data_IF_546022108830
#
_entry.id   IF_546022108830
#
_cell.length_a   1.000
_cell.length_b   1.000
_cell.length_c   1.000
_cell.angle_alpha   90.00
_cell.angle_beta   90.00
_cell.angle_gamma   90.00
#
_symmetry.space_group_name_H-M   'P 1'
#
loop_
_entity.id
_entity.type
_entity.pdbx_description
1 polymer ?
2 polymer ?
3 non-polymer ?
4 non-polymer ?
5 non-polymer ?
6 water ?
#
# COMPACT_ATOMS: atom_id res chain seq x y z
N UNK A 1 -10.57 -8.10 21.76
CA UNK A 1 -9.87 -8.58 20.58
C UNK A 1 -9.44 -9.99 20.89
N UNK A 2 -9.60 -10.88 19.90
CA UNK A 2 -9.38 -12.29 20.08
C UNK A 2 -7.91 -12.62 20.40
N UNK A 3 -7.00 -11.69 20.07
CA UNK A 3 -5.58 -11.90 20.33
C UNK A 3 -5.12 -11.27 21.63
N UNK A 4 -6.07 -10.71 22.40
CA UNK A 4 -5.77 -10.01 23.64
C UNK A 4 -5.06 -10.90 24.69
N UNK A 5 -5.35 -12.19 24.65
CA UNK A 5 -4.79 -13.11 25.63
C UNK A 5 -3.44 -13.71 25.23
N UNK A 6 -2.96 -13.45 24.00
CA UNK A 6 -1.71 -14.05 23.54
C UNK A 6 -0.55 -13.09 23.72
N UNK A 7 0.61 -13.61 24.18
CA UNK A 7 1.82 -12.81 24.30
C UNK A 7 2.19 -12.14 22.97
N UNK A 8 2.71 -10.90 23.06
CA UNK A 8 3.29 -10.23 21.90
C UNK A 8 4.29 -11.07 21.11
N UNK A 9 5.26 -11.68 21.81
CA UNK A 9 6.28 -12.47 21.14
C UNK A 9 5.67 -13.68 20.40
N UNK A 10 4.65 -14.29 21.01
CA UNK A 10 3.92 -15.40 20.41
C UNK A 10 3.15 -14.98 19.14
N UNK A 11 2.52 -13.82 19.17
CA UNK A 11 1.86 -13.25 17.99
C UNK A 11 2.83 -13.03 16.83
N UNK A 12 4.00 -12.48 17.15
CA UNK A 12 5.03 -12.29 16.14
C UNK A 12 5.52 -13.63 15.57
N UNK A 13 5.79 -14.59 16.47
CA UNK A 13 6.23 -15.92 16.05
C UNK A 13 5.20 -16.57 15.13
N UNK A 14 3.92 -16.49 15.53
CA UNK A 14 2.86 -17.05 14.69
C UNK A 14 2.63 -16.31 13.39
N UNK A 15 2.82 -14.97 13.36
CA UNK A 15 2.74 -14.26 12.10
C UNK A 15 3.77 -14.79 11.10
N UNK A 16 5.00 -15.06 11.58
CA UNK A 16 6.03 -15.64 10.74
C UNK A 16 5.67 -17.04 10.24
N UNK A 17 5.12 -17.88 11.11
CA UNK A 17 4.62 -19.19 10.71
C UNK A 17 3.53 -19.08 9.62
N UNK A 18 2.60 -18.15 9.82
CA UNK A 18 1.50 -17.98 8.90
C UNK A 18 2.01 -17.50 7.55
N UNK A 19 3.04 -16.65 7.56
CA UNK A 19 3.69 -16.24 6.32
C UNK A 19 4.22 -17.46 5.58
N UNK A 20 4.93 -18.33 6.28
CA UNK A 20 5.44 -19.56 5.66
C UNK A 20 4.35 -20.47 5.11
N UNK A 21 3.22 -20.54 5.79
CA UNK A 21 2.09 -21.35 5.39
C UNK A 21 1.18 -20.68 4.36
N UNK A 22 1.52 -19.44 3.97
CA UNK A 22 0.72 -18.64 3.04
C UNK A 22 -0.69 -18.41 3.56
N UNK A 23 -0.81 -18.24 4.88
CA UNK A 23 -2.06 -17.99 5.57
C UNK A 23 -2.16 -16.51 5.93
N UNK A 24 -2.42 -15.66 4.92
CA UNK A 24 -2.23 -14.23 5.16
C UNK A 24 -3.32 -13.59 5.98
N UNK A 25 -4.56 -14.10 5.95
CA UNK A 25 -5.58 -13.60 6.85
C UNK A 25 -5.16 -13.83 8.31
N UNK A 26 -4.66 -15.03 8.61
CA UNK A 26 -4.16 -15.29 9.96
C UNK A 26 -3.00 -14.35 10.30
N UNK A 27 -2.09 -14.19 9.34
CA UNK A 27 -0.89 -13.38 9.56
C UNK A 27 -1.33 -11.97 9.94
N UNK A 28 -2.35 -11.43 9.23
CA UNK A 28 -2.85 -10.09 9.49
C UNK A 28 -3.46 -9.97 10.88
N UNK A 29 -4.26 -10.97 11.25
CA UNK A 29 -4.87 -10.99 12.57
C UNK A 29 -3.84 -11.04 13.70
N UNK A 30 -2.78 -11.84 13.51
CA UNK A 30 -1.70 -11.91 14.49
C UNK A 30 -1.01 -10.54 14.61
N UNK A 31 -0.70 -9.91 13.47
CA UNK A 31 -0.02 -8.62 13.49
C UNK A 31 -0.89 -7.48 14.02
N UNK A 32 -2.21 -7.49 13.74
CA UNK A 32 -3.12 -6.58 14.40
C UNK A 32 -3.03 -6.74 15.92
N UNK A 33 -3.09 -8.00 16.38
CA UNK A 33 -2.96 -8.31 17.79
C UNK A 33 -1.67 -7.75 18.37
N UNK A 34 -0.55 -7.90 17.65
CA UNK A 34 0.73 -7.39 18.11
C UNK A 34 0.71 -5.86 18.21
N UNK A 35 0.15 -5.20 17.19
CA UNK A 35 0.06 -3.75 17.20
C UNK A 35 -0.73 -3.28 18.41
N UNK A 36 -1.83 -3.98 18.69
CA UNK A 36 -2.73 -3.59 19.77
C UNK A 36 -2.11 -3.80 21.16
N UNK A 37 -0.95 -4.42 21.26
CA UNK A 37 -0.23 -4.47 22.54
C UNK A 37 0.27 -3.08 22.95
N UNK A 38 0.39 -2.17 21.96
CA UNK A 38 0.64 -0.76 22.25
C UNK A 38 2.12 -0.39 22.21
N UNK A 39 3.00 -1.35 21.98
CA UNK A 39 4.41 -1.08 21.85
C UNK A 39 4.70 -0.70 20.41
N UNK A 40 5.73 0.12 20.20
CA UNK A 40 6.17 0.45 18.85
C UNK A 40 6.69 -0.82 18.18
N UNK A 41 6.65 -0.83 16.84
CA UNK A 41 7.10 -1.99 16.08
C UNK A 41 8.52 -1.77 15.58
N UNK A 42 9.29 -2.85 15.56
CA UNK A 42 10.58 -2.84 14.91
C UNK A 42 10.46 -2.79 13.39
N UNK A 43 11.61 -2.70 12.62
CA UNK A 43 11.62 -2.77 11.15
C UNK A 43 11.10 -4.12 10.64
N UNK A 44 11.58 -5.17 11.31
CA UNK A 44 11.08 -6.45 10.82
C UNK A 44 9.58 -6.62 11.09
N UNK A 45 9.10 -6.17 12.24
CA UNK A 45 7.70 -6.29 12.59
C UNK A 45 6.81 -5.45 11.66
N UNK A 46 7.26 -4.25 11.28
CA UNK A 46 6.56 -3.43 10.30
C UNK A 46 6.45 -4.15 8.98
N UNK A 47 7.50 -4.87 8.60
CA UNK A 47 7.46 -5.66 7.41
C UNK A 47 6.41 -6.76 7.48
N UNK A 48 6.30 -7.46 8.63
CA UNK A 48 5.29 -8.50 8.76
C UNK A 48 3.87 -7.91 8.62
N UNK A 49 3.65 -6.76 9.22
CA UNK A 49 2.36 -6.07 9.16
C UNK A 49 2.02 -5.71 7.72
N UNK A 50 2.99 -5.10 7.04
CA UNK A 50 2.84 -4.73 5.65
C UNK A 50 2.56 -5.89 4.71
N UNK A 51 3.35 -6.96 4.83
CA UNK A 51 3.15 -8.14 3.98
C UNK A 51 1.77 -8.76 4.17
N UNK A 52 1.34 -8.88 5.43
CA UNK A 52 0.10 -9.54 5.74
C UNK A 52 -1.06 -8.79 5.09
N UNK A 53 -1.17 -7.49 5.40
CA UNK A 53 -2.32 -6.76 4.89
C UNK A 53 -2.26 -6.53 3.38
N UNK A 54 -1.06 -6.40 2.81
CA UNK A 54 -0.95 -6.21 1.38
C UNK A 54 -1.49 -7.45 0.68
N UNK A 55 -1.17 -8.65 1.19
CA UNK A 55 -1.65 -9.87 0.60
C UNK A 55 -3.17 -9.96 0.74
N UNK A 56 -3.72 -9.63 1.92
CA UNK A 56 -5.17 -9.70 2.07
C UNK A 56 -5.87 -8.77 1.08
N UNK A 57 -5.48 -7.49 1.10
CA UNK A 57 -6.15 -6.49 0.29
C UNK A 57 -5.88 -6.75 -1.18
N UNK A 58 -4.72 -7.35 -1.48
CA UNK A 58 -4.37 -7.65 -2.86
C UNK A 58 -5.30 -8.66 -3.49
N UNK A 59 -5.65 -9.68 -2.71
CA UNK A 59 -6.69 -10.63 -3.10
C UNK A 59 -8.05 -9.98 -3.35
N UNK A 60 -8.43 -9.07 -2.45
CA UNK A 60 -9.70 -8.37 -2.55
C UNK A 60 -9.73 -7.49 -3.80
N UNK A 61 -8.62 -6.80 -4.06
CA UNK A 61 -8.54 -5.87 -5.17
C UNK A 61 -8.66 -6.65 -6.48
N UNK A 62 -7.93 -7.76 -6.57
CA UNK A 62 -8.01 -8.59 -7.73
C UNK A 62 -9.43 -9.09 -7.98
N UNK A 63 -10.09 -9.52 -6.91
CA UNK A 63 -11.47 -10.01 -7.04
C UNK A 63 -12.42 -8.90 -7.46
N UNK A 64 -12.32 -7.75 -6.80
CA UNK A 64 -13.14 -6.59 -7.13
C UNK A 64 -13.02 -6.21 -8.60
N UNK A 65 -11.79 -6.25 -9.12
CA UNK A 65 -11.59 -5.90 -10.52
C UNK A 65 -12.28 -6.87 -11.46
N UNK A 66 -12.17 -8.17 -11.18
CA UNK A 66 -12.85 -9.18 -11.96
C UNK A 66 -14.34 -8.87 -12.00
N UNK A 67 -14.92 -8.68 -10.81
CA UNK A 67 -16.35 -8.44 -10.68
C UNK A 67 -16.82 -7.13 -11.30
N UNK A 68 -16.04 -6.05 -11.14
CA UNK A 68 -16.36 -4.75 -11.72
C UNK A 68 -16.39 -4.87 -13.25
N UNK A 69 -15.48 -5.65 -13.79
CA UNK A 69 -15.42 -5.80 -15.24
C UNK A 69 -16.64 -6.55 -15.78
N UNK A 70 -17.07 -7.59 -15.06
CA UNK A 70 -18.28 -8.33 -15.44
C UNK A 70 -19.47 -7.40 -15.38
N UNK A 71 -19.51 -6.60 -14.32
CA UNK A 71 -20.62 -5.70 -14.07
C UNK A 71 -20.69 -4.65 -15.18
N UNK A 72 -19.53 -4.13 -15.54
CA UNK A 72 -19.46 -3.09 -16.56
C UNK A 72 -19.98 -3.66 -17.87
N UNK A 73 -19.55 -4.89 -18.19
CA UNK A 73 -19.99 -5.55 -19.41
C UNK A 73 -21.49 -5.80 -19.44
N UNK A 74 -22.09 -6.15 -18.29
CA UNK A 74 -23.51 -6.38 -18.23
C UNK A 74 -24.34 -5.11 -18.43
N UNK A 75 -23.75 -3.95 -18.16
CA UNK A 75 -24.42 -2.67 -18.33
C UNK A 75 -24.05 -2.01 -19.65
N UNK A 76 -24.23 -2.76 -20.74
CA UNK A 76 -24.14 -2.21 -22.08
C UNK A 76 -25.31 -2.64 -22.96
N UNK A 77 -25.30 -2.14 -24.19
CA UNK A 77 -26.29 -2.50 -25.21
C UNK A 77 -26.03 -3.94 -25.66
N UNK A 78 -27.10 -4.64 -26.06
CA UNK A 78 -26.98 -6.04 -26.47
C UNK A 78 -26.91 -7.02 -25.30
N UNK A 79 -26.53 -6.50 -24.11
CA UNK A 79 -26.34 -7.32 -22.92
C UNK A 79 -27.68 -7.71 -22.31
N UNK A 80 -27.86 -9.01 -22.08
CA UNK A 80 -29.09 -9.53 -21.51
C UNK A 80 -29.12 -9.16 -20.01
N UNK A 81 -30.32 -8.81 -19.53
CA UNK A 81 -30.54 -8.51 -18.13
C UNK A 81 -30.35 -9.78 -17.30
N UNK A 82 -29.62 -9.68 -16.19
CA UNK A 82 -29.34 -10.86 -15.38
C UNK A 82 -29.67 -10.69 -13.90
N UNK A 83 -30.34 -9.57 -13.57
CA UNK A 83 -30.75 -9.35 -12.21
C UNK A 83 -29.66 -8.67 -11.41
N UNK A 84 -29.88 -8.56 -10.09
CA UNK A 84 -29.01 -7.78 -9.22
C UNK A 84 -27.74 -8.49 -8.74
N UNK A 85 -27.54 -9.75 -9.14
CA UNK A 85 -26.54 -10.58 -8.47
C UNK A 85 -25.11 -10.09 -8.66
N UNK A 86 -24.75 -9.66 -9.86
CA UNK A 86 -23.38 -9.20 -10.10
C UNK A 86 -23.07 -7.97 -9.26
N UNK A 87 -23.99 -7.00 -9.26
CA UNK A 87 -23.82 -5.81 -8.44
C UNK A 87 -23.76 -6.17 -6.96
N UNK A 88 -24.65 -7.05 -6.50
CA UNK A 88 -24.67 -7.42 -5.08
C UNK A 88 -23.34 -8.02 -4.65
N UNK A 89 -22.83 -8.95 -5.45
CA UNK A 89 -21.61 -9.65 -5.09
C UNK A 89 -20.39 -8.71 -5.18
N UNK A 90 -20.37 -7.85 -6.21
CA UNK A 90 -19.31 -6.83 -6.26
C UNK A 90 -19.35 -5.92 -5.03
N UNK A 91 -20.55 -5.51 -4.61
CA UNK A 91 -20.72 -4.72 -3.41
C UNK A 91 -20.24 -5.45 -2.16
N UNK A 92 -20.45 -6.76 -2.09
CA UNK A 92 -20.04 -7.55 -0.93
C UNK A 92 -18.51 -7.53 -0.82
N UNK A 93 -17.85 -7.82 -1.94
CA UNK A 93 -16.39 -7.82 -1.97
C UNK A 93 -15.88 -6.41 -1.66
N UNK A 94 -16.48 -5.37 -2.28
CA UNK A 94 -16.14 -3.98 -2.02
C UNK A 94 -16.21 -3.60 -0.53
N UNK A 95 -17.29 -4.00 0.14
CA UNK A 95 -17.46 -3.71 1.55
C UNK A 95 -16.38 -4.38 2.38
N UNK A 96 -15.99 -5.62 2.05
CA UNK A 96 -14.97 -6.33 2.78
C UNK A 96 -13.62 -5.63 2.61
N UNK A 97 -13.31 -5.25 1.35
CA UNK A 97 -12.12 -4.48 1.05
C UNK A 97 -12.04 -3.17 1.86
N UNK A 98 -13.13 -2.41 1.89
CA UNK A 98 -13.17 -1.15 2.61
C UNK A 98 -12.95 -1.44 4.09
N UNK A 99 -13.51 -2.57 4.56
CA UNK A 99 -13.29 -2.97 5.94
C UNK A 99 -11.84 -3.19 6.33
N UNK A 100 -11.11 -3.88 5.48
CA UNK A 100 -9.69 -4.09 5.69
C UNK A 100 -8.92 -2.78 5.65
N UNK A 101 -9.22 -1.92 4.68
CA UNK A 101 -8.60 -0.62 4.60
C UNK A 101 -8.89 0.17 5.87
N UNK A 102 -10.14 0.19 6.33
CA UNK A 102 -10.45 0.91 7.54
C UNK A 102 -9.75 0.35 8.78
N UNK A 103 -9.56 -0.97 8.82
CA UNK A 103 -8.83 -1.58 9.92
C UNK A 103 -7.37 -1.11 9.94
N UNK A 104 -6.73 -1.09 8.76
CA UNK A 104 -5.32 -0.68 8.70
C UNK A 104 -5.23 0.80 9.09
N UNK A 105 -6.11 1.64 8.50
CA UNK A 105 -6.06 3.06 8.79
C UNK A 105 -6.30 3.31 10.27
N UNK A 106 -7.13 2.44 10.89
CA UNK A 106 -7.41 2.53 12.33
C UNK A 106 -6.19 2.26 13.19
N UNK A 107 -5.39 1.26 12.79
CA UNK A 107 -4.16 0.94 13.48
C UNK A 107 -3.15 2.08 13.35
N UNK A 108 -3.10 2.68 12.14
CA UNK A 108 -2.14 3.75 11.92
C UNK A 108 -2.56 4.98 12.74
N UNK A 109 -3.85 5.23 12.85
CA UNK A 109 -4.35 6.35 13.62
C UNK A 109 -4.39 6.14 15.14
N UNK A 110 -4.36 4.87 15.55
CA UNK A 110 -4.48 4.48 16.94
C UNK A 110 -3.52 3.36 17.34
N UNK A 111 -2.21 3.62 17.52
CA UNK A 111 -1.59 4.94 17.54
C UNK A 111 -0.22 4.92 16.87
N UNK A 112 -0.06 4.12 15.80
CA UNK A 112 1.25 3.92 15.22
C UNK A 112 1.93 5.21 14.78
N UNK A 113 1.21 6.04 14.02
CA UNK A 113 1.80 7.22 13.43
C UNK A 113 2.23 8.19 14.53
N UNK A 114 1.36 8.46 15.49
CA UNK A 114 1.69 9.48 16.46
C UNK A 114 2.90 9.10 17.31
N UNK A 115 3.12 7.78 17.52
CA UNK A 115 4.26 7.37 18.33
C UNK A 115 5.55 7.23 17.51
N UNK A 116 5.45 7.32 16.17
CA UNK A 116 6.60 7.10 15.31
C UNK A 116 7.42 8.39 15.19
N UNK A 117 8.61 8.41 15.74
CA UNK A 117 9.43 9.61 15.65
C UNK A 117 10.65 9.50 14.74
N UNK A 118 11.13 8.27 14.50
CA UNK A 118 12.26 8.13 13.61
C UNK A 118 11.75 8.23 12.19
N UNK A 119 12.63 8.65 11.28
CA UNK A 119 12.25 8.80 9.89
C UNK A 119 11.79 7.50 9.25
N UNK A 120 12.52 6.37 9.46
CA UNK A 120 12.12 5.11 8.85
C UNK A 120 10.72 4.65 9.27
N UNK A 121 10.40 4.79 10.55
CA UNK A 121 9.08 4.41 11.01
C UNK A 121 8.01 5.37 10.51
N UNK A 122 8.26 6.68 10.64
CA UNK A 122 7.23 7.66 10.32
C UNK A 122 6.92 7.67 8.83
N UNK A 123 7.97 7.59 8.01
CA UNK A 123 7.76 7.54 6.57
C UNK A 123 7.05 6.25 6.17
N UNK A 124 7.44 5.11 6.77
CA UNK A 124 6.78 3.85 6.43
C UNK A 124 5.27 3.93 6.73
N UNK A 125 4.92 4.45 7.90
CA UNK A 125 3.53 4.45 8.34
C UNK A 125 2.72 5.43 7.50
N UNK A 126 3.30 6.60 7.16
CA UNK A 126 2.58 7.54 6.33
C UNK A 126 2.40 7.04 4.89
N UNK A 127 3.42 6.38 4.35
CA UNK A 127 3.25 5.68 3.08
C UNK A 127 2.08 4.69 3.13
N UNK A 128 2.01 3.91 4.20
CA UNK A 128 0.96 2.92 4.37
C UNK A 128 -0.40 3.61 4.36
N UNK A 129 -0.49 4.73 5.09
CA UNK A 129 -1.72 5.51 5.15
C UNK A 129 -2.14 5.97 3.75
N UNK A 130 -1.19 6.49 2.97
CA UNK A 130 -1.46 6.80 1.59
C UNK A 130 -1.94 5.63 0.75
N UNK A 131 -1.29 4.48 0.92
CA UNK A 131 -1.61 3.30 0.15
C UNK A 131 -3.04 2.82 0.42
N UNK A 132 -3.43 2.80 1.69
CA UNK A 132 -4.75 2.28 2.03
C UNK A 132 -5.86 3.28 1.68
N UNK A 133 -5.60 4.60 1.75
CA UNK A 133 -6.53 5.55 1.14
C UNK A 133 -6.58 5.38 -0.39
N UNK A 134 -5.44 5.10 -1.02
CA UNK A 134 -5.44 4.83 -2.45
C UNK A 134 -6.33 3.63 -2.83
N UNK A 135 -6.25 2.58 -2.04
CA UNK A 135 -7.10 1.41 -2.29
C UNK A 135 -8.57 1.77 -2.13
N UNK A 136 -8.89 2.57 -1.12
CA UNK A 136 -10.25 3.06 -0.96
C UNK A 136 -10.66 3.90 -2.18
N UNK A 137 -9.73 4.68 -2.72
CA UNK A 137 -10.03 5.51 -3.88
C UNK A 137 -10.34 4.70 -5.13
N UNK A 138 -9.69 3.55 -5.27
CA UNK A 138 -9.88 2.69 -6.43
C UNK A 138 -11.35 2.27 -6.59
N UNK A 139 -12.07 2.15 -5.48
CA UNK A 139 -13.46 1.68 -5.51
C UNK A 139 -14.48 2.78 -5.19
N UNK A 140 -14.00 3.99 -4.92
CA UNK A 140 -14.88 5.08 -4.56
C UNK A 140 -15.53 5.67 -5.80
N UNK A 141 -16.80 6.04 -5.65
CA UNK A 141 -17.60 6.48 -6.78
C UNK A 141 -18.69 7.35 -6.23
N UNK A 142 -18.33 8.36 -5.44
CA UNK A 142 -19.35 9.11 -4.75
C UNK A 142 -18.88 10.52 -4.43
N UNK A 143 -19.59 11.15 -3.50
CA UNK A 143 -19.14 12.42 -2.93
C UNK A 143 -17.70 12.22 -2.48
N UNK A 144 -17.53 11.26 -1.57
CA UNK A 144 -16.26 11.12 -0.89
C UNK A 144 -15.09 10.67 -1.77
N UNK A 145 -15.26 10.42 -3.07
CA UNK A 145 -14.11 10.04 -3.87
C UNK A 145 -13.04 11.12 -3.80
N UNK A 146 -13.48 12.39 -3.92
CA UNK A 146 -12.56 13.51 -3.90
C UNK A 146 -11.81 13.57 -2.57
N UNK A 147 -12.54 13.48 -1.45
CA UNK A 147 -11.96 13.57 -0.12
C UNK A 147 -11.03 12.39 0.15
N UNK A 148 -11.34 11.20 -0.37
CA UNK A 148 -10.45 10.06 -0.19
C UNK A 148 -9.12 10.31 -0.90
N UNK A 149 -9.21 10.76 -2.15
CA UNK A 149 -8.05 11.11 -2.95
C UNK A 149 -7.20 12.14 -2.23
N UNK A 150 -7.85 13.17 -1.66
CA UNK A 150 -7.09 14.17 -0.95
C UNK A 150 -6.40 13.62 0.30
N UNK A 151 -7.07 12.72 1.01
CA UNK A 151 -6.46 12.04 2.14
C UNK A 151 -5.20 11.25 1.73
N UNK A 152 -5.31 10.48 0.66
CA UNK A 152 -4.16 9.76 0.17
C UNK A 152 -3.03 10.73 -0.16
N UNK A 153 -3.34 11.78 -0.92
CA UNK A 153 -2.32 12.73 -1.35
C UNK A 153 -1.62 13.37 -0.14
N UNK A 154 -2.41 13.76 0.86
CA UNK A 154 -1.90 14.40 2.04
C UNK A 154 -0.92 13.51 2.81
N UNK A 155 -1.27 12.23 2.94
CA UNK A 155 -0.41 11.28 3.62
C UNK A 155 0.89 11.12 2.83
N UNK A 156 0.78 10.86 1.52
CA UNK A 156 1.97 10.71 0.71
C UNK A 156 2.88 11.95 0.75
N UNK A 157 2.27 13.14 0.71
CA UNK A 157 3.06 14.36 0.66
C UNK A 157 3.85 14.54 1.95
N UNK A 158 3.19 14.26 3.10
CA UNK A 158 3.85 14.37 4.40
C UNK A 158 5.04 13.41 4.46
N UNK A 159 4.81 12.18 3.98
CA UNK A 159 5.88 11.20 3.91
C UNK A 159 7.01 11.67 3.02
N UNK A 160 6.67 12.22 1.87
CA UNK A 160 7.69 12.66 0.90
C UNK A 160 8.55 13.75 1.56
N UNK A 161 7.89 14.68 2.23
CA UNK A 161 8.61 15.80 2.85
C UNK A 161 9.65 15.30 3.85
N UNK A 162 9.26 14.36 4.72
CA UNK A 162 10.20 13.80 5.69
C UNK A 162 11.32 13.02 5.01
N UNK A 163 10.96 12.24 3.99
CA UNK A 163 11.91 11.34 3.35
C UNK A 163 13.04 12.14 2.68
N UNK A 164 12.66 13.26 2.08
CA UNK A 164 13.63 14.07 1.34
C UNK A 164 14.58 14.78 2.30
N UNK A 165 14.09 15.13 3.48
CA UNK A 165 14.89 15.78 4.49
C UNK A 165 15.80 14.80 5.22
N UNK A 166 15.31 13.59 5.47
CA UNK A 166 15.90 12.70 6.47
C UNK A 166 16.59 11.44 5.96
N UNK A 167 16.36 11.06 4.71
CA UNK A 167 16.85 9.82 4.13
C UNK A 167 17.65 10.09 2.88
N UNK A 168 18.64 9.23 2.57
CA UNK A 168 19.33 9.31 1.29
C UNK A 168 18.42 8.91 0.14
N UNK A 169 18.73 9.36 -1.08
CA UNK A 169 17.88 9.03 -2.24
C UNK A 169 17.75 7.58 -2.60
N UNK A 170 18.69 6.74 -2.11
CA UNK A 170 18.62 5.32 -2.34
C UNK A 170 17.90 4.56 -1.23
N UNK A 171 17.47 5.24 -0.17
CA UNK A 171 16.79 4.51 0.91
C UNK A 171 15.59 3.74 0.34
N UNK A 172 15.46 2.39 0.50
CA UNK A 172 14.33 1.65 -0.06
C UNK A 172 12.94 2.14 0.36
N UNK A 173 12.80 2.62 1.60
CA UNK A 173 11.50 3.15 1.99
C UNK A 173 11.20 4.42 1.19
N UNK A 174 12.18 5.29 1.07
CA UNK A 174 12.04 6.51 0.26
C UNK A 174 11.69 6.18 -1.19
N UNK A 175 12.37 5.19 -1.77
CA UNK A 175 12.12 4.76 -3.13
C UNK A 175 10.73 4.15 -3.31
N UNK A 176 10.32 3.30 -2.38
CA UNK A 176 9.01 2.69 -2.51
C UNK A 176 7.87 3.68 -2.33
N UNK A 177 8.09 4.65 -1.44
CA UNK A 177 7.14 5.74 -1.26
C UNK A 177 6.98 6.48 -2.58
N UNK A 178 8.11 6.88 -3.17
CA UNK A 178 8.03 7.64 -4.41
C UNK A 178 7.38 6.85 -5.55
N UNK A 179 7.71 5.54 -5.65
CA UNK A 179 7.07 4.66 -6.59
C UNK A 179 5.55 4.69 -6.39
N UNK A 180 5.10 4.47 -5.15
CA UNK A 180 3.66 4.43 -4.93
C UNK A 180 2.95 5.76 -5.10
N UNK A 181 3.61 6.88 -4.77
CA UNK A 181 3.02 8.17 -5.01
C UNK A 181 2.92 8.44 -6.52
N UNK A 182 3.93 7.99 -7.28
CA UNK A 182 3.85 8.14 -8.73
C UNK A 182 2.68 7.34 -9.30
N UNK A 183 2.40 6.15 -8.75
CA UNK A 183 1.24 5.35 -9.16
C UNK A 183 -0.06 6.06 -8.80
N UNK A 184 -0.11 6.65 -7.60
CA UNK A 184 -1.23 7.48 -7.19
C UNK A 184 -1.51 8.56 -8.24
N UNK A 185 -0.46 9.28 -8.67
CA UNK A 185 -0.64 10.35 -9.62
C UNK A 185 -1.19 9.84 -10.95
N UNK A 186 -0.67 8.71 -11.44
CA UNK A 186 -1.02 8.21 -12.77
C UNK A 186 -2.39 7.53 -12.77
N UNK A 187 -2.61 6.70 -11.77
CA UNK A 187 -3.77 5.81 -11.76
C UNK A 187 -4.99 6.41 -11.07
N UNK A 188 -4.81 7.32 -10.13
CA UNK A 188 -5.91 7.82 -9.30
C UNK A 188 -6.22 9.28 -9.53
N UNK A 189 -5.15 10.10 -9.62
CA UNK A 189 -5.28 11.56 -9.60
C UNK A 189 -5.31 12.19 -10.99
N UNK A 190 -5.28 11.37 -12.05
CA UNK A 190 -5.33 11.87 -13.41
C UNK A 190 -4.23 12.90 -13.66
N UNK A 191 -3.04 12.63 -13.13
CA UNK A 191 -1.89 13.51 -13.28
C UNK A 191 -0.71 12.73 -13.86
N UNK A 192 -0.78 12.22 -15.10
CA UNK A 192 0.30 11.39 -15.62
C UNK A 192 1.62 12.16 -15.73
N UNK A 193 1.58 13.46 -15.98
CA UNK A 193 2.81 14.20 -16.09
C UNK A 193 3.53 14.33 -14.75
N UNK A 194 2.76 14.51 -13.67
CA UNK A 194 3.30 14.50 -12.33
C UNK A 194 3.90 13.14 -12.01
N UNK A 195 3.20 12.06 -12.43
CA UNK A 195 3.70 10.70 -12.24
C UNK A 195 5.07 10.47 -12.89
N UNK A 196 5.17 10.87 -14.16
CA UNK A 196 6.40 10.68 -14.93
C UNK A 196 7.56 11.51 -14.37
N UNK A 197 7.26 12.75 -13.99
CA UNK A 197 8.28 13.65 -13.46
C UNK A 197 8.86 13.12 -12.15
N UNK A 198 7.96 12.68 -11.27
CA UNK A 198 8.38 12.13 -10.00
C UNK A 198 9.22 10.87 -10.24
N UNK A 199 8.77 9.98 -11.13
CA UNK A 199 9.47 8.71 -11.33
C UNK A 199 10.87 8.97 -11.90
N UNK A 200 10.94 9.93 -12.86
CA UNK A 200 12.23 10.27 -13.47
C UNK A 200 13.21 10.87 -12.48
N UNK A 201 12.75 11.86 -11.69
CA UNK A 201 13.60 12.53 -10.73
C UNK A 201 14.08 11.52 -9.69
N UNK A 202 13.15 10.71 -9.19
CA UNK A 202 13.51 9.72 -8.18
C UNK A 202 14.58 8.77 -8.70
N UNK A 203 14.37 8.27 -9.92
CA UNK A 203 15.32 7.33 -10.52
C UNK A 203 16.71 7.95 -10.66
N UNK A 204 16.73 9.17 -11.19
CA UNK A 204 18.01 9.83 -11.48
C UNK A 204 18.78 10.16 -10.20
N UNK A 205 18.11 10.60 -9.16
CA UNK A 205 18.78 10.95 -7.92
C UNK A 205 19.25 9.68 -7.20
N UNK A 206 18.52 8.59 -7.35
CA UNK A 206 18.98 7.34 -6.75
C UNK A 206 20.23 6.83 -7.50
N UNK A 207 20.18 6.87 -8.81
CA UNK A 207 21.29 6.44 -9.65
C UNK A 207 22.61 7.07 -9.21
N UNK A 208 22.54 8.36 -8.94
CA UNK A 208 23.71 9.13 -8.55
C UNK A 208 24.21 8.87 -7.14
N UNK A 209 23.45 8.13 -6.31
CA UNK A 209 23.84 7.81 -4.95
C UNK A 209 24.20 6.33 -4.75
N UNK A 210 24.08 5.52 -5.82
CA UNK A 210 24.35 4.11 -5.75
C UNK A 210 25.79 3.84 -5.29
N UNK A 211 26.70 4.73 -5.67
CA UNK A 211 28.13 4.50 -5.41
C UNK A 211 28.43 4.43 -3.90
N UNK A 212 27.51 4.96 -3.06
CA UNK A 212 27.75 5.03 -1.62
C UNK A 212 27.43 3.75 -0.88
N UNK A 213 26.85 2.78 -1.60
CA UNK A 213 26.19 1.62 -1.00
C UNK A 213 27.08 0.38 -1.03
N UNK A 214 26.88 -0.45 0.01
CA UNK A 214 27.33 -1.83 0.00
C UNK A 214 26.58 -2.64 -1.04
N UNK A 215 27.17 -3.78 -1.40
CA UNK A 215 26.54 -4.72 -2.33
C UNK A 215 25.11 -5.08 -1.92
N UNK A 216 24.86 -5.30 -0.63
CA UNK A 216 23.50 -5.66 -0.21
C UNK A 216 22.51 -4.50 -0.30
N UNK A 217 22.91 -3.28 0.07
CA UNK A 217 22.03 -2.12 0.01
C UNK A 217 21.77 -1.73 -1.46
N UNK A 218 22.81 -1.93 -2.27
CA UNK A 218 22.68 -1.74 -3.70
C UNK A 218 21.62 -2.66 -4.31
N UNK A 219 21.61 -3.92 -3.90
CA UNK A 219 20.60 -4.85 -4.38
C UNK A 219 19.20 -4.34 -4.10
N UNK A 220 18.96 -3.89 -2.85
CA UNK A 220 17.65 -3.40 -2.45
C UNK A 220 17.19 -2.17 -3.23
N UNK A 221 18.04 -1.16 -3.30
CA UNK A 221 17.69 0.04 -4.04
C UNK A 221 17.39 -0.23 -5.52
N UNK A 222 18.24 -1.03 -6.20
CA UNK A 222 18.10 -1.22 -7.64
C UNK A 222 16.85 -2.03 -8.00
N UNK A 223 16.42 -2.90 -7.08
CA UNK A 223 15.12 -3.53 -7.25
C UNK A 223 13.99 -2.51 -7.48
N UNK A 224 13.86 -1.53 -6.58
CA UNK A 224 12.77 -0.58 -6.73
C UNK A 224 12.99 0.35 -7.93
N UNK A 225 14.27 0.67 -8.22
CA UNK A 225 14.57 1.55 -9.33
C UNK A 225 14.07 0.92 -10.62
N UNK A 226 14.20 -0.41 -10.70
CA UNK A 226 13.74 -1.11 -11.88
C UNK A 226 12.24 -0.96 -12.08
N UNK A 227 11.49 -0.92 -10.96
CA UNK A 227 10.05 -0.73 -11.08
C UNK A 227 9.68 0.69 -11.56
N UNK A 228 10.43 1.70 -11.11
CA UNK A 228 10.25 3.05 -11.62
C UNK A 228 10.46 3.04 -13.13
N UNK A 229 11.53 2.37 -13.56
CA UNK A 229 11.83 2.31 -14.97
C UNK A 229 10.72 1.56 -15.74
N UNK A 230 10.28 0.43 -15.20
CA UNK A 230 9.21 -0.34 -15.84
C UNK A 230 7.97 0.54 -15.99
N UNK A 231 7.63 1.33 -14.98
CA UNK A 231 6.49 2.22 -15.13
C UNK A 231 6.73 3.33 -16.16
N UNK A 232 7.91 3.91 -16.13
CA UNK A 232 8.21 4.93 -17.11
C UNK A 232 8.09 4.37 -18.54
N UNK A 233 8.49 3.11 -18.74
CA UNK A 233 8.37 2.49 -20.06
C UNK A 233 6.88 2.34 -20.43
N UNK A 234 6.09 1.93 -19.43
CA UNK A 234 4.66 1.78 -19.59
C UNK A 234 4.00 3.11 -19.90
N UNK A 235 4.45 4.17 -19.21
CA UNK A 235 3.79 5.46 -19.30
C UNK A 235 4.21 6.34 -20.48
N UNK A 236 5.32 6.01 -21.13
CA UNK A 236 5.81 6.78 -22.25
C UNK A 236 6.02 5.91 -23.51
N UNK B 1 -2.67 -2.10 -19.26
CA UNK B 1 -1.88 -2.70 -18.18
C UNK B 1 -1.71 -1.72 -17.01
N UNK B 2 -1.89 -2.22 -15.78
CA UNK B 2 -1.79 -1.37 -14.61
C UNK B 2 -0.35 -1.12 -14.17
N UNK B 3 -0.13 0.06 -13.62
CA UNK B 3 1.15 0.42 -13.06
C UNK B 3 1.58 -0.50 -11.93
N UNK B 4 2.89 -0.71 -11.80
CA UNK B 4 3.46 -1.50 -10.73
C UNK B 4 3.75 -0.64 -9.50
N UNK B 6 4.88 -0.92 -5.13
CA UNK B 6 5.94 -1.56 -4.38
C UNK B 6 5.53 -3.00 -4.05
N UNK B 7 6.41 -4.00 -4.27
CA UNK B 7 6.05 -5.38 -3.95
C UNK B 7 6.29 -5.73 -2.49
N UNK B 8 5.82 -6.92 -2.07
CA UNK B 8 6.24 -7.51 -0.80
C UNK B 8 7.70 -7.98 -0.77
N UNK B 9 8.39 -7.83 0.36
CA UNK B 9 9.71 -8.42 0.50
C UNK B 9 9.52 -9.90 0.86
#
# INVERSE_FOLDING_TARGET
GAMGSMERASLIQKAKLAEQAERYEDMAAFMKGAVEKGEELSCEERNLLSVAYKNVVGGQRAAWRVLSSIEQKSNEEGSEEKGPEVREYREKVETELQGVCDTVLGLLDSHLIKEAGDAESRVFYLKMKGDYYRYLAEVATGDDKKRIIDSARSAYQEAMDISKKEMPPTNPIRLGLALNFSVFHYEIANSPEEAISLAKTTFDEAMADLHTLSEDSYKDSTLIMQLLRDNLTLWT
QRSTXTPNV
#
